data_IF_257874545729
#
_entry.id   IF_257874545729
#
_cell.length_a   1.000
_cell.length_b   1.000
_cell.length_c   1.000
_cell.angle_alpha   90.00
_cell.angle_beta   90.00
_cell.angle_gamma   90.00
#
_symmetry.space_group_name_H-M   'P 1'
#
loop_
_entity.id
_entity.type
_entity.pdbx_description
1 polymer ?
#
# COMPACT_ATOMS: atom_id res chain seq x y z
N UNK A 1 17.87 -17.67 1.41
CA UNK A 1 16.50 -16.64 0.73
C UNK A 1 15.20 -17.86 1.67
N UNK A 2 14.44 -17.06 2.56
CA UNK A 2 13.18 -18.03 3.13
C UNK A 2 12.05 -18.52 2.06
N UNK A 3 11.49 -19.30 2.22
CA UNK A 3 10.59 -19.78 1.80
C UNK A 3 9.32 -18.71 1.49
N UNK A 4 8.80 -17.90 2.46
CA UNK A 4 8.23 -16.21 2.19
C UNK A 4 8.77 -15.78 0.81
N UNK A 5 10.31 -15.57 1.36
CA UNK A 5 10.89 -14.27 0.32
C UNK A 5 11.21 -15.27 -1.09
N UNK A 6 10.72 -16.49 -1.10
CA UNK A 6 10.72 -17.21 -2.23
C UNK A 6 9.33 -16.27 -2.99
N UNK A 7 8.60 -17.08 -2.22
CA UNK A 7 6.81 -16.75 -2.38
C UNK A 7 6.98 -15.16 -3.21
N UNK A 8 7.63 -14.49 -2.40
CA UNK A 8 7.12 -13.26 -2.67
C UNK A 8 7.92 -12.62 -4.09
N UNK A 9 9.05 -13.26 -4.35
CA UNK A 9 9.56 -13.35 -5.57
C UNK A 9 8.98 -13.71 -7.03
N UNK A 10 8.45 -15.11 -6.73
CA UNK A 10 7.42 -15.83 -7.60
C UNK A 10 6.17 -14.95 -8.11
N UNK A 11 5.36 -14.64 -6.43
CA UNK A 11 4.59 -13.38 -7.52
C UNK A 11 4.71 -12.81 -7.81
N UNK A 12 5.87 -11.96 -7.54
CA UNK A 12 5.63 -10.72 -8.71
C UNK A 12 6.29 -11.05 -9.68
N UNK A 13 7.49 -12.36 -10.43
CA UNK A 13 7.51 -13.27 -11.32
C UNK A 13 6.75 -13.25 -12.70
N UNK A 14 5.19 -14.04 -11.33
CA UNK A 14 4.38 -14.25 -12.17
C UNK A 14 2.72 -13.63 -12.46
N UNK A 15 3.20 -12.31 -11.98
CA UNK A 15 2.08 -11.40 -12.44
C UNK A 15 1.95 -10.77 -13.25
N UNK A 16 1.20 -10.87 -14.68
CA UNK A 16 1.36 -10.21 -15.71
C UNK A 16 0.72 -9.08 -16.08
N UNK A 17 -0.02 -8.59 -14.80
CA UNK A 17 -0.18 -7.44 -14.80
C UNK A 17 1.32 -6.20 -14.71
N UNK A 18 1.98 -6.51 -14.01
CA UNK A 18 3.11 -5.75 -13.93
C UNK A 18 4.48 -6.47 -14.32
N UNK A 19 4.71 -7.54 -15.22
CA UNK A 19 5.23 -8.30 -15.70
C UNK A 19 6.37 -7.13 -16.96
N UNK A 20 7.39 -7.02 -17.31
CA UNK A 20 8.31 -6.00 -17.74
C UNK A 20 8.32 -4.86 -17.13
N UNK A 21 7.55 -4.22 -16.11
CA UNK A 21 7.63 -2.86 -15.71
C UNK A 21 8.94 -3.20 -14.85
N UNK A 22 9.45 -4.01 -14.43
CA UNK A 22 10.48 -3.90 -13.72
C UNK A 22 11.74 -4.80 -13.72
N UNK A 23 12.65 -4.16 -13.21
CA UNK A 23 14.10 -4.93 -13.52
C UNK A 23 14.83 -5.39 -11.94
N UNK A 24 15.78 -6.07 -12.04
CA UNK A 24 16.46 -5.86 -10.71
C UNK A 24 16.16 -6.18 -9.40
N UNK A 25 15.00 -6.86 -9.31
CA UNK A 25 14.11 -7.42 -7.83
C UNK A 25 15.08 -8.34 -7.32
N UNK A 26 15.42 -7.95 -6.20
CA UNK A 26 15.67 -8.44 -5.01
C UNK A 26 14.52 -8.75 -3.47
N UNK A 27 14.52 -9.41 -3.04
CA UNK A 27 13.54 -9.71 -1.93
C UNK A 27 14.44 -10.37 -0.33
N UNK A 28 14.01 -9.44 0.65
CA UNK A 28 15.13 -9.45 2.19
C UNK A 28 13.74 -9.98 2.59
N UNK A 29 13.98 -10.32 3.87
CA UNK A 29 13.11 -10.45 4.84
C UNK A 29 12.23 -12.13 4.87
N UNK A 30 11.91 -12.82 5.93
CA UNK A 30 10.95 -13.99 6.65
C UNK A 30 10.04 -13.94 6.83
N UNK A 31 8.87 -12.56 6.85
CA UNK A 31 7.69 -12.53 7.39
C UNK A 31 7.27 -11.05 6.61
N UNK A 32 5.90 -10.57 6.67
CA UNK A 32 5.29 -9.35 6.13
C UNK A 32 6.31 -7.97 6.77
N UNK A 33 6.83 -8.33 8.19
CA UNK A 33 7.59 -6.76 8.97
C UNK A 33 8.53 -6.69 8.88
N UNK A 34 9.52 -7.52 8.51
CA UNK A 34 10.57 -7.96 7.91
C UNK A 34 11.09 -7.56 6.72
N UNK A 35 10.19 -7.63 5.58
CA UNK A 35 10.18 -7.51 4.42
C UNK A 35 10.67 -6.39 3.75
N UNK A 36 11.80 -6.45 2.54
CA UNK A 36 12.61 -5.56 1.80
C UNK A 36 12.28 -6.13 0.57
N UNK A 37 11.56 -5.24 -0.48
CA UNK A 37 11.93 -5.27 -2.24
C UNK A 37 12.69 -4.04 -2.41
N UNK A 38 13.63 -4.66 -3.09
CA UNK A 38 14.59 -3.17 -3.93
C UNK A 38 14.06 -3.61 -6.01
N UNK A 39 14.31 -2.58 -6.24
CA UNK A 39 13.28 -3.00 -8.28
C UNK A 39 13.95 -2.04 -8.29
N UNK A 40 14.38 -1.76 -9.92
CA UNK A 40 13.61 -1.03 -10.66
C UNK A 40 12.96 -0.69 -11.41
N UNK A 41 11.97 0.11 -11.58
CA UNK A 41 10.41 0.39 -12.11
C UNK A 41 10.61 1.46 -12.92
N UNK A 42 9.93 0.57 -14.24
CA UNK A 42 10.28 1.26 -15.54
C UNK A 42 8.95 2.71 -15.67
N UNK A 43 9.79 3.80 -15.94
CA UNK A 43 9.28 5.08 -15.89
C UNK A 43 9.04 6.26 -14.24
N UNK A 44 9.73 5.38 -13.31
CA UNK A 44 10.21 5.85 -12.51
C UNK A 44 11.13 5.99 -11.68
N UNK A 45 12.11 4.72 -12.00
CA UNK A 45 13.78 5.04 -10.97
C UNK A 45 13.81 3.47 -10.23
N UNK A 46 14.70 3.70 -9.27
CA UNK A 46 14.90 3.08 -8.20
C UNK A 46 14.17 2.78 -7.19
N UNK A 47 13.42 1.96 -6.75
CA UNK A 47 12.28 1.88 -5.74
C UNK A 47 12.46 0.59 -4.78
N UNK A 48 12.88 1.43 -3.26
CA UNK A 48 12.16 0.37 -2.37
C UNK A 48 11.71 0.21 -1.66
N UNK A 49 10.80 -0.98 -1.40
CA UNK A 49 9.24 -1.37 -0.74
C UNK A 49 9.71 -2.08 0.91
N UNK A 50 9.76 -0.72 1.96
CA UNK A 50 9.74 -1.57 3.25
C UNK A 50 8.60 -1.38 4.23
N UNK A 51 8.92 -2.48 4.88
CA UNK A 51 7.93 -2.38 6.16
C UNK A 51 7.88 -1.14 6.80
N UNK A 52 7.12 -0.17 7.22
CA UNK A 52 7.01 0.73 7.71
C UNK A 52 7.65 0.67 9.77
N UNK A 53 9.05 1.70 9.43
CA UNK A 53 9.43 1.36 10.56
C UNK A 53 9.37 3.14 11.54
N UNK A 54 9.44 3.39 12.69
CA UNK A 54 10.11 4.39 13.35
C UNK A 54 10.36 5.98 12.40
N UNK A 55 12.27 5.28 11.75
CA UNK A 55 12.71 6.12 11.13
C UNK A 55 11.66 7.00 9.69
N UNK A 56 10.55 6.12 9.52
CA UNK A 56 10.12 6.27 8.74
C UNK A 56 8.89 7.64 8.90
N UNK A 57 8.91 7.74 10.09
CA UNK A 57 7.75 8.59 10.52
C UNK A 57 7.33 9.76 10.12
N UNK A 58 8.54 10.55 10.29
CA UNK A 58 8.95 12.53 9.86
C UNK A 58 8.34 12.24 8.18
N UNK A 59 9.05 10.90 7.34
CA UNK A 59 9.28 10.95 5.96
C UNK A 59 7.39 11.18 5.49
N UNK A 60 6.71 9.81 6.58
CA UNK A 60 5.78 9.70 5.96
C UNK A 60 4.66 10.48 6.44
N UNK A 61 4.69 11.73 7.62
CA UNK A 61 4.37 13.09 7.76
C UNK A 61 4.13 13.92 6.81
N UNK A 62 5.31 13.85 6.10
CA UNK A 62 5.90 15.35 5.31
C UNK A 62 5.28 14.66 3.83
N UNK A 63 5.23 13.07 3.58
CA UNK A 63 4.81 12.74 2.03
C UNK A 63 2.87 13.22 2.33
N UNK A 64 2.54 13.01 3.54
CA UNK A 64 1.06 12.84 4.20
C UNK A 64 1.03 14.36 3.59
N UNK A 65 1.77 15.28 3.65
CA UNK A 65 0.81 16.65 3.70
C UNK A 65 1.41 17.20 2.47
N UNK A 66 2.47 17.10 1.38
CA UNK A 66 2.87 17.80 0.67
C UNK A 66 3.26 17.08 -0.65
N UNK A 67 3.14 15.83 -0.32
CA UNK A 67 3.09 14.69 -1.76
C UNK A 67 1.72 14.53 -2.18
N UNK A 68 0.49 14.38 -1.56
CA UNK A 68 -0.94 14.39 -1.72
C UNK A 68 -1.29 15.25 -2.10
N UNK A 69 -2.15 15.43 -3.32
CA UNK A 69 -3.20 17.07 -3.69
C UNK A 69 -4.57 16.67 -2.68
N UNK A 70 -5.44 17.45 -2.69
CA UNK A 70 -6.38 17.11 -1.71
C UNK A 70 -7.69 16.33 -2.13
N UNK A 71 -7.31 15.96 -3.29
CA UNK A 71 -8.37 15.04 -4.07
C UNK A 71 -7.98 13.64 -3.67
N UNK A 72 -6.68 13.26 -3.53
CA UNK A 72 -5.88 12.16 -3.46
C UNK A 72 -6.53 11.68 -1.87
N UNK A 73 -6.05 13.01 -0.92
CA UNK A 73 -6.35 12.76 0.96
C UNK A 73 -7.87 12.39 0.83
N UNK A 74 -8.36 12.93 0.10
CA UNK A 74 -10.20 12.46 0.06
C UNK A 74 -10.43 11.25 -0.12
N UNK A 75 -9.93 11.05 -0.78
CA UNK A 75 -9.79 9.83 -1.60
C UNK A 75 -9.33 8.36 -0.82
N UNK A 76 -8.34 8.72 -0.01
CA UNK A 76 -7.65 7.72 1.02
C UNK A 76 -7.84 8.16 2.59
N UNK A 77 -8.91 8.15 2.85
CA UNK A 77 -9.24 8.45 4.00
C UNK A 77 -8.81 8.24 5.19
N UNK A 78 -6.99 7.98 5.03
CA UNK A 78 -6.11 7.32 6.47
C UNK A 78 -6.23 8.22 7.57
N UNK A 79 -5.46 9.29 7.00
CA UNK A 79 -4.64 10.25 7.95
C UNK A 79 -5.67 11.55 8.21
N UNK A 80 -6.10 12.70 9.22
CA UNK A 80 -6.51 13.44 9.24
C UNK A 80 -6.09 14.60 8.60
N UNK A 81 -6.08 15.81 7.87
CA UNK A 81 -5.50 16.98 7.60
C UNK A 81 -4.69 18.20 8.81
N UNK A 82 -5.39 18.01 10.28
CA UNK A 82 -5.15 18.74 11.22
C UNK A 82 -3.80 18.36 12.09
N UNK A 83 -3.97 19.19 13.40
CA UNK A 83 -3.04 18.87 14.12
C UNK A 83 -3.21 17.31 14.95
N UNK A 84 -3.90 16.45 14.39
CA UNK A 84 -3.60 14.87 15.16
C UNK A 84 -3.43 13.88 14.26
N UNK A 85 -2.27 14.41 13.31
CA UNK A 85 -1.32 13.60 12.10
C UNK A 85 -0.64 13.08 13.11
N UNK A 86 0.14 13.64 13.51
CA UNK A 86 1.10 12.90 14.51
C UNK A 86 0.60 11.96 15.41
N UNK A 87 -0.32 11.97 15.72
CA UNK A 87 -1.07 10.98 16.55
C UNK A 87 -1.48 9.54 15.58
N UNK A 88 -2.19 10.08 14.46
CA UNK A 88 -2.74 9.29 14.03
C UNK A 88 -1.90 8.50 12.99
N UNK A 89 -0.57 8.76 12.79
CA UNK A 89 0.98 7.97 12.36
C UNK A 89 1.74 7.32 13.37
N UNK A 90 1.67 8.14 14.75
CA UNK A 90 2.29 7.24 15.82
C UNK A 90 1.18 5.83 15.90
N UNK A 91 -0.22 6.20 16.23
CA UNK A 91 -0.82 4.73 16.26
C UNK A 91 -1.16 3.75 15.18
N UNK A 92 -0.80 4.20 14.20
CA UNK A 92 -0.58 2.98 12.75
C UNK A 92 0.82 2.67 13.14
N UNK A 93 1.84 3.20 12.93
CA UNK A 93 3.09 2.61 14.12
C UNK A 93 3.32 1.59 14.98
N UNK A 94 2.41 1.83 15.99
CA UNK A 94 2.10 0.59 17.26
C UNK A 94 1.12 -0.48 16.58
N UNK A 95 0.58 -0.21 15.58
CA UNK A 95 0.35 -1.43 15.32
C UNK A 95 0.44 -2.03 14.50
N UNK A 96 1.75 -1.48 13.55
CA UNK A 96 2.47 -2.40 12.91
C UNK A 96 3.60 -3.25 14.14
N UNK A 97 4.07 -2.39 15.15
CA UNK A 97 4.87 -2.82 16.22
C UNK A 97 4.51 -3.54 16.79
N UNK A 98 3.51 -3.88 16.71
CA UNK A 98 2.08 -4.64 17.18
C UNK A 98 1.89 -6.53 16.69
N UNK A 99 2.22 -5.94 15.42
CA UNK A 99 1.77 -7.15 14.43
C UNK A 99 0.31 -6.78 13.98
N UNK A 100 -0.13 -6.01 14.29
CA UNK A 100 -2.03 -5.97 14.31
C UNK A 100 -2.52 -5.55 12.83
N UNK A 101 -1.46 -4.81 12.24
CA UNK A 101 -1.33 -4.02 11.20
C UNK A 101 -0.23 -4.45 9.68
N UNK A 102 -0.23 -4.63 8.76
CA UNK A 102 0.99 -5.16 7.72
C UNK A 102 0.77 -3.36 6.85
N UNK A 103 2.04 -2.97 7.41
CA UNK A 103 2.20 -1.37 6.80
C UNK A 103 3.34 -1.51 5.68
N UNK A 104 3.63 -0.63 4.75
CA UNK A 104 4.29 -0.65 3.82
C UNK A 104 4.71 0.92 3.45
N UNK A 105 6.06 1.64 3.01
CA UNK A 105 6.48 2.35 2.29
C UNK A 105 6.79 2.01 1.11
N UNK A 106 6.70 2.63 0.05
CA UNK A 106 7.70 2.83 -1.62
C UNK A 106 8.19 3.81 -1.20
N UNK A 107 9.64 3.65 -0.94
CA UNK A 107 10.49 4.88 -1.50
C UNK A 107 11.15 5.16 -2.78
N UNK A 108 11.20 6.18 -3.25
CA UNK A 108 11.91 6.12 -4.50
C UNK A 108 13.49 6.90 -3.88
N UNK A 109 14.63 5.94 -4.75
CA UNK A 109 15.99 6.19 -4.28
C UNK A 109 16.73 7.27 -5.01
N UNK A 110 17.14 8.11 -4.96
CA UNK A 110 17.59 8.98 -5.55
C UNK A 110 18.92 9.38 -5.10
N UNK A 111 20.02 8.37 -6.05
CA UNK A 111 21.10 8.10 -5.40
C UNK A 111 21.75 7.92 -4.39
N UNK A 112 23.25 7.16 -4.19
CA UNK A 112 23.28 6.54 -3.04
C UNK A 112 22.39 5.38 -2.38
N UNK A 113 22.50 5.53 -1.08
CA UNK A 113 21.32 4.18 -0.36
C UNK A 113 20.41 5.10 0.34
N UNK A 114 19.15 4.36 1.34
CA UNK A 114 18.59 4.95 1.88
C UNK A 114 18.75 6.14 2.63
N UNK A 115 19.98 5.27 3.75
CA UNK A 115 20.16 5.83 4.54
C UNK A 115 21.53 7.18 4.27
N UNK A 116 21.92 7.72 3.05
CA UNK A 116 22.55 8.73 2.90
C UNK A 116 22.49 10.36 2.71
N UNK A 117 20.86 9.99 2.19
CA UNK A 117 20.20 11.08 1.30
C UNK A 117 19.37 11.68 2.25
N UNK A 118 19.12 12.48 2.71
CA UNK A 118 17.79 13.22 2.60
C UNK A 118 16.84 13.83 1.32
N UNK A 119 17.35 13.13 0.54
CA UNK A 119 16.52 12.90 -1.09
C UNK A 119 15.79 12.00 -1.45
N UNK A 120 16.06 11.12 -0.41
CA UNK A 120 14.88 10.00 -0.83
C UNK A 120 13.44 10.61 -0.24
N UNK A 121 12.58 10.08 -1.06
CA UNK A 121 11.43 10.29 -0.87
C UNK A 121 10.01 8.99 -0.52
N UNK A 122 9.00 9.16 0.13
CA UNK A 122 8.14 8.39 0.02
C UNK A 122 7.11 8.68 -1.67
N UNK A 123 7.09 7.81 -2.19
CA UNK A 123 6.11 7.49 -3.30
C UNK A 123 5.26 6.97 -3.15
N UNK A 124 4.73 5.98 -2.37
CA UNK A 124 3.89 4.96 -2.28
C UNK A 124 3.47 4.80 -0.28
N UNK A 125 2.18 4.36 -0.26
CA UNK A 125 2.12 3.90 1.49
C UNK A 125 1.01 2.96 1.33
N UNK A 126 0.96 1.90 1.66
CA UNK A 126 -0.30 1.09 1.52
C UNK A 126 -0.27 -0.22 2.40
N UNK A 127 -0.95 -0.79 2.45
CA UNK A 127 -1.26 -1.58 4.55
C UNK A 127 -2.46 -2.86 4.20
N UNK A 128 -2.55 -3.63 5.06
CA UNK A 128 -3.63 -4.22 5.43
C UNK A 128 -3.68 -4.40 7.24
N UNK A 129 -4.77 -3.71 6.96
CA UNK A 129 -5.52 -3.62 8.36
C UNK A 129 -5.93 -4.84 8.78
N UNK A 130 -5.86 -4.57 10.71
CA UNK A 130 -6.69 -5.83 11.38
C UNK A 130 -6.52 -7.50 10.26
N UNK A 131 -5.30 -7.69 10.70
CA UNK A 131 -4.58 -8.84 10.14
C UNK A 131 -5.03 -10.50 10.46
N UNK A 132 -5.66 -10.02 11.55
CA UNK A 132 -6.04 -11.51 12.83
C UNK A 132 -7.53 -11.51 12.08
N UNK A 133 -8.31 -10.57 11.69
CA UNK A 133 -10.04 -10.47 11.58
C UNK A 133 -9.92 -11.07 10.57
N UNK A 134 -11.34 -11.84 10.38
CA UNK A 134 -12.02 -12.34 9.05
C UNK A 134 -12.27 -11.59 8.10
N UNK A 135 -12.12 -10.12 8.36
CA UNK A 135 -12.49 -8.96 7.54
C UNK A 135 -10.82 -8.35 7.58
N UNK A 136 -10.02 -8.32 6.66
CA UNK A 136 -9.01 -7.54 6.76
C UNK A 136 -9.09 -6.69 5.65
N UNK A 137 -8.77 -4.99 5.72
CA UNK A 137 -8.85 -3.76 4.91
C UNK A 137 -7.91 -3.75 4.50
N UNK A 138 -7.53 -3.69 3.22
CA UNK A 138 -6.33 -3.04 2.17
C UNK A 138 -6.61 -1.82 2.19
N UNK A 139 -5.67 -0.40 2.33
CA UNK A 139 -5.68 0.36 1.66
C UNK A 139 -4.24 0.84 1.00
N UNK A 140 -4.40 1.58 -0.47
CA UNK A 140 -2.91 1.98 -0.73
C UNK A 140 -3.32 3.21 -1.22
N UNK A 141 -1.92 4.38 -1.50
CA UNK A 141 -1.87 6.09 -2.36
C UNK A 141 -0.74 5.71 -2.96
N UNK A 142 -0.84 6.56 -3.92
CA UNK A 142 0.28 6.68 -4.70
C UNK A 142 0.58 8.20 -5.06
N UNK A 143 1.41 8.62 -4.56
CA UNK A 143 2.00 9.98 -5.00
C UNK A 143 1.59 10.71 -5.71
N UNK A 144 1.06 12.08 -6.05
CA UNK A 144 0.57 12.63 -7.16
C UNK A 144 1.06 12.41 -8.69
N UNK A 145 2.53 12.57 -8.60
CA UNK A 145 3.62 12.64 -9.49
C UNK A 145 3.78 11.25 -10.05
N UNK A 146 3.48 9.83 -9.30
CA UNK A 146 3.90 8.60 -9.40
C UNK A 146 2.86 7.98 -10.15
N UNK A 147 1.66 8.49 -10.16
CA UNK A 147 0.32 7.90 -10.85
C UNK A 147 0.32 7.59 -11.83
N UNK A 148 -0.38 6.73 -12.50
CA UNK A 148 -0.68 6.00 -14.04
C UNK A 148 0.84 5.52 -14.12
N UNK A 149 1.37 4.70 -13.39
CA UNK A 149 2.56 4.08 -13.80
C UNK A 149 2.72 2.70 -13.37
N UNK A 150 1.35 2.24 -12.73
CA UNK A 150 1.02 0.84 -12.44
C UNK A 150 1.47 0.27 -10.89
N UNK A 151 2.45 1.04 -9.96
CA UNK A 151 2.42 1.38 -9.04
C UNK A 151 1.28 0.78 -8.17
N UNK A 152 0.12 1.45 -7.89
CA UNK A 152 -0.76 1.09 -7.51
C UNK A 152 -1.26 -0.58 -7.48
N UNK A 153 -1.30 -1.24 -9.06
CA UNK A 153 -1.12 -2.58 -9.32
C UNK A 153 -0.28 -3.53 -8.72
N UNK A 154 1.32 -3.14 -8.83
CA UNK A 154 2.36 -3.22 -7.68
C UNK A 154 1.96 -3.45 -6.09
N UNK A 155 1.35 -2.44 -5.42
CA UNK A 155 0.89 -2.16 -3.84
C UNK A 155 -0.09 -3.48 -3.73
N UNK A 156 -1.12 -3.61 -4.04
CA UNK A 156 -2.17 -4.23 -4.18
C UNK A 156 -1.80 -5.59 -4.45
N UNK A 157 -0.94 -6.27 -5.44
CA UNK A 157 -0.96 -6.85 -5.76
C UNK A 157 0.06 -7.77 -4.65
N UNK A 158 1.42 -7.08 -4.14
CA UNK A 158 2.22 -7.67 -3.14
C UNK A 158 1.62 -8.04 -1.79
N UNK A 159 0.67 -6.81 -1.33
CA UNK A 159 -0.62 -7.14 -0.16
C UNK A 159 -1.43 -8.23 -0.27
N UNK A 160 -1.76 -8.51 -1.46
CA UNK A 160 -2.53 -9.70 -1.71
C UNK A 160 -2.25 -11.04 -1.44
N UNK A 161 -0.72 -11.04 -2.21
CA UNK A 161 -0.31 -12.00 -1.59
C UNK A 161 0.37 -12.29 -0.81
N UNK A 162 0.95 -11.12 0.23
CA UNK A 162 1.36 -11.34 1.52
C UNK A 162 -0.07 -11.93 2.44
N UNK A 163 -1.12 -11.31 2.14
CA UNK A 163 -2.39 -11.84 2.80
C UNK A 163 -2.34 -13.54 2.97
N UNK A 164 -2.55 -13.75 1.55
CA UNK A 164 -2.59 -14.80 1.07
C UNK A 164 -1.52 -16.00 1.87
N UNK A 165 -0.51 -15.82 1.54
CA UNK A 165 0.80 -16.16 2.19
C UNK A 165 0.34 -16.26 4.15
N UNK A 166 -0.39 -15.84 4.54
CA UNK A 166 -0.67 -15.47 5.90
C UNK A 166 -2.24 -16.20 6.04
N UNK A 167 -2.66 -16.96 5.15
CA UNK A 167 -3.91 -18.03 5.18
C UNK A 167 -5.11 -17.46 4.83
N UNK A 168 -4.92 -16.25 4.45
CA UNK A 168 -6.09 -15.09 4.40
C UNK A 168 -7.07 -15.55 3.44
N UNK A 169 -8.65 -15.71 3.52
CA UNK A 169 -9.17 -16.37 2.11
C UNK A 169 -9.73 -14.86 1.49
N UNK A 170 -9.93 -13.84 2.29
CA UNK A 170 -10.50 -12.87 1.86
C UNK A 170 -10.22 -11.14 2.13
N UNK A 171 -10.16 -10.36 1.05
CA UNK A 171 -9.16 -9.03 1.52
C UNK A 171 -10.65 -8.05 0.43
N UNK A 172 -10.97 -7.10 1.66
CA UNK A 172 -11.61 -6.18 1.60
C UNK A 172 -11.32 -4.61 1.47
N UNK A 173 -11.80 -3.84 0.29
CA UNK A 173 -11.70 -2.43 0.64
C UNK A 173 -13.14 -1.83 0.13
N UNK A 174 -13.02 -0.41 0.96
CA UNK A 174 -13.80 0.89 0.28
C UNK A 174 -13.06 1.70 -0.91
N UNK A 175 -14.02 2.12 -1.69
CA UNK A 175 -13.35 2.92 -2.89
C UNK A 175 -14.52 4.62 -3.14
N UNK A 176 -14.23 5.56 -2.78
CA UNK A 176 -14.85 6.92 -3.15
C UNK A 176 -15.68 6.73 -4.32
N UNK A 177 -17.13 6.71 -4.42
CA UNK A 177 -17.70 6.94 -5.49
C UNK A 177 -17.20 7.81 -7.21
N UNK A 178 -16.33 8.95 -6.67
CA UNK A 178 -15.80 9.40 -7.00
C UNK A 178 -14.33 8.82 -7.12
N UNK A 179 -14.05 8.16 -7.35
CA UNK A 179 -12.63 7.03 -7.81
C UNK A 179 -12.77 6.20 -8.60
N UNK A 180 -13.03 6.51 -10.25
CA UNK A 180 -13.41 5.82 -10.89
C UNK A 180 -11.64 4.62 -11.60
N UNK A 181 -10.73 5.57 -10.89
CA UNK A 181 -9.84 4.79 -11.23
C UNK A 181 -9.21 3.68 -10.42
N UNK A 182 -9.35 3.92 -9.02
CA UNK A 182 -9.37 3.16 -8.13
C UNK A 182 -10.25 2.35 -8.30
N UNK A 183 -11.54 2.29 -8.74
CA UNK A 183 -12.77 1.40 -8.72
C UNK A 183 -12.36 0.13 -10.03
N UNK A 184 -11.68 0.88 -11.22
CA UNK A 184 -11.00 0.24 -12.20
C UNK A 184 -10.01 -0.75 -11.54
N UNK A 185 -8.97 0.12 -11.39
CA UNK A 185 -7.79 -0.87 -10.74
C UNK A 185 -8.70 -2.13 -10.13
N UNK A 186 -9.44 -1.48 -8.61
CA UNK A 186 -9.94 -3.19 -7.96
C UNK A 186 -10.33 -4.46 -8.96
N UNK A 187 -11.15 -3.66 -9.79
CA UNK A 187 -12.05 -4.67 -10.52
C UNK A 187 -11.34 -5.25 -11.49
N UNK A 188 -10.16 -4.67 -11.71
CA UNK A 188 -9.32 -5.59 -13.44
C UNK A 188 -8.63 -6.57 -12.43
N UNK A 189 -8.52 -6.21 -11.06
CA UNK A 189 -7.54 -7.41 -10.45
C UNK A 189 -8.44 -8.40 -9.52
N UNK A 190 -10.07 -8.68 -9.75
CA UNK A 190 -10.95 -9.33 -9.46
C UNK A 190 -11.81 -9.27 -7.98
N UNK A 191 -11.54 -7.77 -7.86
CA UNK A 191 -12.44 -7.26 -6.58
C UNK A 191 -13.50 -7.17 -7.12
N UNK A 192 -14.55 -7.68 -6.30
CA UNK A 192 -16.39 -7.67 -6.37
C UNK A 192 -17.17 -6.83 -6.17
N UNK A 193 -17.74 -5.44 -5.98
CA UNK A 193 -18.80 -5.19 -5.68
C UNK A 193 -19.87 -5.64 -5.26
N UNK A 194 -19.88 -5.14 -3.53
CA UNK A 194 -20.54 -5.78 -2.80
C UNK A 194 -21.61 -4.80 -2.23
N UNK A 195 -21.89 -3.72 -2.79
CA UNK A 195 -22.90 -2.48 -2.46
C UNK A 195 -22.04 -1.47 -2.08
N UNK A 196 -22.79 -0.47 -1.20
CA UNK A 196 -22.25 0.69 -0.96
C UNK A 196 -22.45 0.55 0.63
N UNK A 197 -21.32 0.98 1.55
CA UNK A 197 -21.18 1.77 2.25
C UNK A 197 -21.28 2.72 3.49
N UNK A 198 -21.15 3.54 4.22
CA UNK A 198 -21.17 4.96 4.91
C UNK A 198 -19.77 5.35 5.21
N UNK A 199 -18.49 5.58 4.59
CA UNK A 199 -17.55 5.66 5.19
C UNK A 199 -17.32 7.10 6.17
N UNK A 200 -16.51 7.49 7.42
CA UNK A 200 -16.23 8.76 7.84
C UNK A 200 -14.94 9.01 7.29
N UNK A 201 -14.21 10.57 6.58
CA UNK A 201 -13.70 10.99 6.00
C UNK A 201 -12.36 11.72 6.94
N UNK A 202 -11.88 11.38 7.38
CA UNK A 202 -11.06 11.97 9.09
C UNK A 202 -10.26 13.33 7.95
N UNK A 203 -9.75 13.20 7.08
CA UNK A 203 -8.99 14.29 6.36
C UNK A 203 -10.36 15.90 6.35
N UNK A 204 -11.15 15.75 6.42
CA UNK A 204 -12.14 16.62 6.05
C UNK A 204 -13.65 16.70 7.08
N UNK A 205 -14.05 15.21 8.21
CA UNK A 205 -14.13 15.61 9.10
C UNK A 205 -16.49 15.12 8.72
N UNK A 206 -16.06 14.48 7.69
CA UNK A 206 -17.15 14.29 7.06
C UNK A 206 -17.60 12.58 6.61
N UNK A 207 -18.76 12.56 6.38
CA UNK A 207 -18.92 10.87 5.53
C UNK A 207 -19.66 10.91 4.69
N UNK A 208 -19.11 9.91 3.51
CA UNK A 208 -19.31 9.38 1.81
C UNK A 208 -19.74 8.41 2.06
N UNK A 209 -20.65 7.97 0.69
CA UNK A 209 -20.77 6.65 0.74
C UNK A 209 -19.69 6.61 -0.30
N UNK A 210 -19.12 4.93 -0.12
CA UNK A 210 -18.36 4.18 -0.63
C UNK A 210 -18.60 3.10 -1.24
N UNK A 211 -18.14 2.72 -2.33
CA UNK A 211 -18.55 1.29 -2.26
C UNK A 211 -18.11 0.54 -2.05
N UNK A 212 -17.84 -0.76 -0.98
CA UNK A 212 -17.19 -1.70 -0.89
C UNK A 212 -17.01 -2.77 -1.74
N UNK A 213 -15.83 -3.26 -1.78
CA UNK A 213 -15.41 -4.08 -2.84
C UNK A 213 -14.60 -5.36 -1.92
N UNK A 214 -14.47 -6.27 -2.48
CA UNK A 214 -13.76 -7.73 -2.00
C UNK A 214 -13.26 -8.76 -2.74
N UNK A 215 -12.23 -8.97 -2.67
CA UNK A 215 -11.37 -10.03 -3.23
C UNK A 215 -11.32 -11.51 -2.47
N UNK A 216 -11.62 -12.27 -3.35
CA UNK A 216 -11.33 -13.68 -3.65
C UNK A 216 -10.08 -14.18 -3.42
N UNK A 217 -9.28 -14.65 -2.22
CA UNK A 217 -7.80 -15.13 -2.69
C UNK A 217 -7.58 -16.28 -3.29
N UNK A 218 -8.44 -17.26 -3.47
CA UNK A 218 -8.47 -18.13 -3.50
C UNK A 218 -8.56 -18.46 -4.97
N UNK A 219 -9.17 -17.10 -5.32
CA UNK A 219 -8.89 -17.19 -7.28
C UNK A 219 -8.11 -16.04 -7.70
N UNK A 220 -7.74 -15.52 -6.94
CA UNK A 220 -6.28 -14.46 -7.02
C UNK A 220 -5.07 -14.84 -7.78
N UNK A 221 -4.88 -14.74 -8.79
CA UNK A 221 -3.81 -15.01 -9.50
C UNK A 221 -2.73 -14.05 -9.78
#
# INVERSE_FOLDING_TARGET
MSDFGQKIISAIYNNDLIKGCYRNLMVEGNDPWGLSIDLNWDGVGKIKISSFDISDFWALRDWWKYSLNYQTKCLFPLFPGDERLDRYIANHLKNQENRRDIIFNAWLIKEGSLNEDFNNEIIGHFFLLQHESDKSFVGLCVSSAFQGKKLGTLFISLISYIAKTLGKKQLWLTTGKDNPVGYNLYNKLGFEDIGDIEVYVPAENYKRIDTEMKLDLNNFK
#
